data_IF_055835486294
#
_entry.id   IF_055835486294
#
_cell.length_a   1.000
_cell.length_b   1.000
_cell.length_c   1.000
_cell.angle_alpha   90.00
_cell.angle_beta   90.00
_cell.angle_gamma   90.00
#
_symmetry.space_group_name_H-M   'P 1'
#
loop_
_entity.id
_entity.type
_entity.pdbx_description
1 polymer ?
#
# COMPACT_ATOMS: atom_id res chain seq x y z
N UNK A 1 51.31 20.36 57.31
CA UNK A 1 50.32 21.80 58.03
C UNK A 1 50.14 22.28 56.75
N UNK A 2 48.55 22.88 56.07
CA UNK A 2 48.32 23.72 55.56
C UNK A 2 48.06 23.69 53.95
N UNK A 3 47.46 22.98 53.36
CA UNK A 3 46.29 23.96 52.40
C UNK A 3 46.56 24.66 51.54
N UNK A 4 46.18 24.96 50.12
CA UNK A 4 45.23 24.94 49.64
C UNK A 4 44.76 24.82 48.03
N UNK A 5 43.52 24.06 47.62
CA UNK A 5 42.57 24.54 46.21
C UNK A 5 43.09 25.19 44.93
N UNK A 6 43.40 24.72 44.00
CA UNK A 6 42.28 25.05 42.91
C UNK A 6 41.36 24.05 42.28
N UNK A 7 40.23 24.57 42.68
CA UNK A 7 39.05 23.33 41.64
C UNK A 7 38.83 24.31 40.42
N UNK A 8 38.68 23.80 39.32
CA UNK A 8 38.57 24.16 37.68
C UNK A 8 37.23 23.74 37.65
N UNK A 9 36.29 24.67 38.32
CA UNK A 9 34.81 25.05 37.80
C UNK A 9 34.46 24.64 36.19
N UNK A 10 33.51 23.98 36.46
CA UNK A 10 32.59 23.18 34.89
C UNK A 10 32.18 24.95 34.82
N UNK A 11 31.88 25.69 33.84
CA UNK A 11 31.35 26.40 33.02
C UNK A 11 30.31 26.01 32.08
N UNK A 12 29.10 25.41 32.62
CA UNK A 12 28.53 24.99 31.51
C UNK A 12 27.60 26.37 30.81
N UNK A 13 28.26 26.40 29.57
CA UNK A 13 28.19 27.31 28.39
C UNK A 13 26.35 27.88 28.52
N UNK A 14 26.15 29.46 29.16
CA UNK A 14 24.69 29.80 28.96
C UNK A 14 23.52 29.41 27.82
N UNK A 15 24.24 29.35 26.92
CA UNK A 15 23.59 28.97 25.47
C UNK A 15 22.79 27.37 25.81
N UNK A 16 22.96 26.53 26.36
CA UNK A 16 22.24 25.14 26.60
C UNK A 16 21.09 25.36 27.50
N UNK A 17 20.64 26.68 28.13
CA UNK A 17 19.96 26.77 28.74
C UNK A 17 18.53 27.26 28.08
N UNK A 18 18.85 28.18 27.33
CA UNK A 18 18.31 28.88 26.44
C UNK A 18 17.52 28.00 25.41
N UNK A 19 17.89 27.01 24.71
CA UNK A 19 17.67 25.94 24.04
C UNK A 19 16.48 25.18 24.33
N UNK A 20 16.38 24.80 25.76
CA UNK A 20 15.86 23.54 26.52
C UNK A 20 14.62 24.60 26.82
N UNK A 21 14.42 26.45 26.76
CA UNK A 21 13.43 26.69 27.09
C UNK A 21 12.42 26.68 26.41
N UNK A 22 13.26 26.89 25.15
CA UNK A 22 11.87 27.17 23.83
C UNK A 22 11.27 25.55 23.66
N UNK A 23 11.59 24.73 23.64
CA UNK A 23 11.01 23.17 23.04
C UNK A 23 9.92 23.04 24.35
N UNK A 24 10.56 23.09 26.10
CA UNK A 24 8.93 23.13 26.61
C UNK A 24 8.29 23.91 26.24
N UNK A 25 8.33 25.52 26.18
CA UNK A 25 6.94 26.11 25.74
C UNK A 25 6.15 25.77 24.22
N UNK A 26 6.88 25.16 23.44
CA UNK A 26 6.13 24.61 22.00
C UNK A 26 5.02 23.70 22.22
N UNK A 27 6.00 22.55 23.28
CA UNK A 27 4.95 21.55 23.20
C UNK A 27 3.47 21.72 24.56
N UNK A 28 3.53 22.91 25.23
CA UNK A 28 2.12 23.18 26.00
C UNK A 28 1.58 24.01 24.74
N UNK A 29 1.77 24.92 24.16
CA UNK A 29 1.15 25.61 23.14
C UNK A 29 0.07 24.76 22.26
N UNK A 30 1.14 23.28 21.70
CA UNK A 30 0.73 22.43 21.43
C UNK A 30 -0.53 21.45 21.83
N UNK A 31 -0.47 21.62 22.89
CA UNK A 31 -1.69 20.92 23.85
C UNK A 31 -2.65 21.55 23.78
N UNK A 32 -2.78 22.99 24.46
CA UNK A 32 -3.39 23.73 24.51
C UNK A 32 -4.22 23.59 23.19
N UNK A 33 -3.63 23.63 21.79
CA UNK A 33 -4.37 24.08 20.63
C UNK A 33 -5.14 23.15 19.98
N UNK A 34 -4.51 21.67 20.15
CA UNK A 34 -4.82 20.39 19.28
C UNK A 34 -5.92 19.74 20.94
N UNK A 35 -5.35 19.71 21.71
CA UNK A 35 -6.20 18.87 22.92
C UNK A 35 -7.42 19.01 22.88
N UNK A 36 -8.09 19.95 22.88
CA UNK A 36 -9.90 20.31 22.74
C UNK A 36 -10.77 19.01 21.83
N UNK A 37 -9.70 18.74 20.55
CA UNK A 37 -10.00 17.70 19.30
C UNK A 37 -10.53 16.28 20.10
N UNK A 38 -9.52 15.98 21.13
CA UNK A 38 -9.58 14.58 21.91
C UNK A 38 -10.29 14.12 22.90
N UNK A 39 -11.41 15.46 23.61
CA UNK A 39 -11.68 15.16 24.08
C UNK A 39 -13.28 14.32 23.95
N UNK A 40 -13.88 13.14 24.21
CA UNK A 40 -14.66 12.39 23.97
C UNK A 40 -15.84 13.52 24.63
N UNK A 41 -17.19 13.44 23.39
CA UNK A 41 -18.39 14.29 24.12
C UNK A 41 -19.01 13.89 25.64
N UNK A 42 -18.74 14.76 26.61
CA UNK A 42 -19.26 14.77 27.86
C UNK A 42 -20.62 14.35 27.48
N UNK A 43 -21.32 13.42 28.22
CA UNK A 43 -22.49 12.88 28.68
C UNK A 43 -23.40 14.11 29.02
N UNK A 44 -24.26 14.31 28.06
CA UNK A 44 -25.52 14.98 28.34
C UNK A 44 -26.33 14.48 29.74
N UNK A 45 -26.24 15.12 30.64
CA UNK A 45 -27.23 14.36 31.84
C UNK A 45 -28.65 15.04 31.54
N UNK A 46 -28.98 13.72 30.88
CA UNK A 46 -30.14 12.65 30.73
C UNK A 46 -30.55 13.04 32.04
N UNK A 47 -31.41 13.90 32.64
CA UNK A 47 -32.60 13.61 33.82
C UNK A 47 -33.59 12.59 33.31
N UNK A 48 -33.23 11.73 34.38
CA UNK A 48 -34.16 10.53 33.80
C UNK A 48 -35.37 10.28 34.88
N UNK A 49 -36.71 11.39 33.54
CA UNK A 49 -37.99 11.36 34.44
C UNK A 49 -38.36 9.84 34.25
N UNK A 50 -38.77 9.19 35.18
CA UNK A 50 -39.48 8.33 35.47
C UNK A 50 -40.41 7.98 34.65
N UNK A 51 -40.85 7.05 33.20
CA UNK A 51 -41.47 7.43 32.05
C UNK A 51 -41.98 5.89 31.79
N UNK A 52 -42.91 5.68 32.04
CA UNK A 52 -43.73 4.27 31.81
C UNK A 52 -43.47 3.15 31.14
N UNK A 53 -43.62 2.11 31.75
CA UNK A 53 -43.70 0.82 31.02
C UNK A 53 -44.21 0.60 29.66
N UNK A 54 -43.42 0.97 28.45
CA UNK A 54 -43.92 0.21 27.58
C UNK A 54 -42.95 -0.69 27.27
N UNK A 55 -43.47 -1.53 26.94
CA UNK A 55 -42.35 -3.50 26.87
C UNK A 55 -41.79 -2.65 25.37
N UNK A 56 -39.83 -2.24 25.16
CA UNK A 56 -39.39 -2.15 24.59
C UNK A 56 -39.11 -3.49 24.37
N UNK A 57 -39.46 -4.22 23.41
CA UNK A 57 -38.56 -5.90 22.92
C UNK A 57 -37.34 -5.02 22.52
N UNK A 58 -35.84 -5.47 23.25
CA UNK A 58 -34.80 -5.00 23.31
C UNK A 58 -34.68 -5.56 21.54
N UNK A 59 -34.00 -4.43 21.11
CA UNK A 59 -33.33 -4.61 19.89
C UNK A 59 -32.42 -5.86 19.04
N UNK A 60 -32.46 -6.85 19.40
CA UNK A 60 -30.97 -7.96 19.29
C UNK A 60 -30.34 -6.79 18.77
N UNK A 61 -29.12 -6.76 19.38
CA UNK A 61 -27.57 -6.42 18.56
C UNK A 61 -27.53 -7.50 17.86
N UNK A 62 -28.11 -7.74 16.58
CA UNK A 62 -27.24 -8.78 15.23
C UNK A 62 -25.55 -8.47 15.67
N UNK A 63 -24.68 -8.99 15.80
CA UNK A 63 -23.40 -9.24 16.67
C UNK A 63 -23.17 -8.54 14.83
N UNK A 64 -22.71 -7.42 14.80
CA UNK A 64 -21.91 -6.36 13.22
C UNK A 64 -21.32 -7.29 13.33
N UNK A 65 -21.38 -8.45 11.92
CA UNK A 65 -19.83 -9.63 11.44
C UNK A 65 -19.10 -8.32 11.27
N UNK A 66 -18.06 -8.19 11.42
CA UNK A 66 -16.71 -7.85 11.05
C UNK A 66 -17.19 -8.68 9.62
N UNK A 67 -16.74 -7.76 8.51
CA UNK A 67 -16.28 -8.24 7.52
C UNK A 67 -14.96 -8.09 7.23
N UNK A 68 -14.93 -9.51 7.25
CA UNK A 68 -13.65 -10.22 6.99
C UNK A 68 -12.99 -9.87 6.02
N UNK A 69 -12.16 -8.94 5.54
CA UNK A 69 -11.52 -8.77 4.77
C UNK A 69 -11.09 -10.08 3.74
N UNK A 70 -11.64 -10.27 2.61
CA UNK A 70 -11.11 -11.31 1.84
C UNK A 70 -10.34 -11.46 1.18
N UNK A 71 -9.04 -12.12 1.82
CA UNK A 71 -7.73 -11.40 1.00
C UNK A 71 -7.48 -12.76 -0.10
N UNK A 72 -6.06 -12.17 -1.24
CA UNK A 72 -5.94 -13.53 -2.05
C UNK A 72 -6.05 -14.34 -1.63
N UNK A 73 -5.98 -15.39 -2.49
CA UNK A 73 -5.72 -17.15 -2.17
C UNK A 73 -4.40 -17.33 -2.85
N UNK A 74 -3.73 -18.04 -2.82
CA UNK A 74 -2.65 -18.36 -4.01
C UNK A 74 -1.02 -19.07 -2.85
N UNK A 75 -0.67 -19.80 -4.02
CA UNK A 75 0.52 -20.41 -3.55
C UNK A 75 2.22 -19.94 -4.51
N UNK A 76 2.81 -18.93 -4.39
CA UNK A 76 4.02 -18.66 -5.04
C UNK A 76 5.13 -18.99 -4.47
N UNK A 77 6.29 -19.34 -5.21
CA UNK A 77 7.48 -20.16 -6.03
C UNK A 77 8.24 -18.12 -6.24
N UNK A 78 8.76 -17.40 -5.74
CA UNK A 78 9.28 -16.66 -6.42
C UNK A 78 11.11 -16.40 -6.05
N UNK A 79 11.51 -16.51 -7.32
CA UNK A 79 13.16 -16.05 -7.05
C UNK A 79 14.03 -15.31 -7.92
N UNK A 80 14.25 -14.35 -7.08
CA UNK A 80 15.28 -13.41 -7.81
C UNK A 80 16.93 -13.57 -7.48
N UNK A 81 17.62 -12.85 -8.78
CA UNK A 81 18.96 -12.84 -8.82
C UNK A 81 19.52 -11.57 -9.38
N UNK A 82 20.42 -11.18 -9.08
CA UNK A 82 21.42 -10.48 -9.53
C UNK A 82 22.86 -10.80 -9.92
N UNK A 83 23.67 -9.71 -10.17
CA UNK A 83 25.25 -10.80 -10.67
C UNK A 83 25.66 -11.33 -9.72
N UNK A 84 25.67 -10.83 -8.09
CA UNK A 84 26.34 -11.17 -6.79
C UNK A 84 25.42 -12.21 -5.85
N UNK A 85 24.29 -11.86 -5.70
CA UNK A 85 23.29 -12.47 -4.62
C UNK A 85 22.18 -13.47 -5.62
N UNK A 86 21.72 -14.10 -4.89
CA UNK A 86 19.92 -14.96 -5.48
C UNK A 86 19.34 -15.12 -4.27
N UNK A 87 18.28 -14.97 -4.24
CA UNK A 87 17.19 -15.50 -2.76
C UNK A 87 15.92 -16.34 -3.62
N UNK A 88 15.28 -16.84 -2.97
CA UNK A 88 14.22 -17.71 -3.35
C UNK A 88 13.12 -17.45 -2.03
N UNK A 89 11.81 -16.81 -1.84
CA UNK A 89 10.84 -17.08 -1.27
C UNK A 89 9.25 -18.01 -1.57
N UNK A 90 9.32 -18.85 -0.82
CA UNK A 90 7.64 -19.11 -0.99
C UNK A 90 6.69 -18.33 -0.10
N UNK A 91 5.73 -18.04 -1.06
CA UNK A 91 4.41 -17.21 -0.45
C UNK A 91 3.19 -18.22 -0.47
N UNK A 92 2.46 -17.87 0.99
CA UNK A 92 1.27 -18.45 0.81
C UNK A 92 0.05 -17.39 1.07
N UNK A 93 -0.82 -17.19 0.42
CA UNK A 93 -2.15 -16.62 0.86
C UNK A 93 -2.70 -17.41 1.12
N UNK A 94 -3.78 -17.56 2.21
CA UNK A 94 -4.47 -18.49 2.72
C UNK A 94 -5.92 -17.58 2.73
N UNK A 95 -5.94 -16.17 2.33
CA UNK A 95 -7.31 -15.60 2.28
C UNK A 95 -7.44 -14.76 3.62
N UNK A 96 -6.65 -15.26 4.69
CA UNK A 96 -6.92 -14.35 5.80
C UNK A 96 -5.76 -13.25 5.85
N UNK A 97 -5.99 -11.70 5.62
CA UNK A 97 -4.91 -10.61 5.39
C UNK A 97 -4.52 -10.77 7.06
N UNK A 98 -4.98 -11.18 8.14
CA UNK A 98 -3.89 -10.85 9.43
C UNK A 98 -3.16 -11.80 9.76
N UNK A 99 -3.13 -13.22 9.60
CA UNK A 99 -1.99 -14.09 9.57
C UNK A 99 -1.25 -14.45 7.74
N UNK A 100 -1.60 -13.88 7.05
CA UNK A 100 -0.88 -13.87 5.65
C UNK A 100 0.36 -12.70 5.28
N UNK A 101 0.96 -13.55 4.91
CA UNK A 101 2.49 -11.99 4.25
C UNK A 101 2.07 -11.33 3.76
N UNK A 102 2.68 -10.49 4.39
CA UNK A 102 2.28 -8.71 4.10
C UNK A 102 2.05 -8.06 2.20
N UNK A 103 3.23 -9.39 1.68
CA UNK A 103 3.37 -9.21 0.39
C UNK A 103 1.53 -9.84 0.06
N UNK A 104 1.03 -10.74 0.57
CA UNK A 104 -0.48 -10.91 0.30
C UNK A 104 -0.96 -9.76 0.00
N UNK A 105 -0.97 -8.61 0.98
CA UNK A 105 -2.15 -7.60 1.07
C UNK A 105 -1.35 -6.77 -0.07
N UNK A 106 -0.39 -6.38 -0.32
CA UNK A 106 -0.04 -5.06 -0.97
C UNK A 106 -0.11 -5.37 -2.44
N UNK A 107 -0.21 -7.12 -2.47
CA UNK A 107 -0.11 -7.05 -3.96
C UNK A 107 -1.88 -7.10 -4.37
N UNK A 108 -2.98 -7.05 -3.33
CA UNK A 108 -4.35 -7.05 -3.03
C UNK A 108 -4.09 -5.68 -3.72
N UNK A 109 -3.90 -4.75 -2.71
CA UNK A 109 -4.22 -3.10 -3.06
C UNK A 109 -3.56 -2.94 -4.36
N UNK A 110 -2.17 -3.54 -4.83
CA UNK A 110 -2.13 -2.92 -5.93
C UNK A 110 -2.57 -3.45 -7.13
N UNK A 111 -3.66 -4.87 -7.42
CA UNK A 111 -4.62 -4.63 -8.18
C UNK A 111 -5.50 -3.99 -8.33
N UNK A 112 -6.50 -3.71 -6.88
CA UNK A 112 -7.37 -2.68 -6.66
C UNK A 112 -7.05 -1.28 -7.56
N UNK A 113 -5.92 -1.09 -7.59
CA UNK A 113 -5.04 0.28 -8.53
C UNK A 113 -5.46 0.21 -9.83
N UNK A 114 -5.08 -0.92 -10.44
CA UNK A 114 -5.54 -1.51 -12.18
C UNK A 114 -6.87 -1.81 -12.35
N UNK A 115 -7.97 -2.01 -11.13
CA UNK A 115 -9.50 -2.40 -11.84
C UNK A 115 -9.78 -0.78 -12.06
N UNK A 116 -9.77 0.29 -11.07
CA UNK A 116 -10.39 1.76 -11.06
C UNK A 116 -9.43 2.54 -12.15
N UNK A 117 -8.44 2.13 -12.92
CA UNK A 117 -7.80 2.95 -14.19
C UNK A 117 -8.79 2.17 -15.55
N UNK A 118 -9.30 0.99 -15.29
CA UNK A 118 -10.02 0.38 -16.27
C UNK A 118 -11.88 0.99 -16.55
N UNK A 119 -12.10 1.43 -15.07
CA UNK A 119 -13.62 2.13 -14.91
C UNK A 119 -13.22 3.65 -15.62
N UNK A 120 -12.48 4.23 -15.68
CA UNK A 120 -12.34 5.38 -15.75
C UNK A 120 -12.46 5.58 -17.64
N UNK A 121 -13.52 5.75 -17.29
CA UNK A 121 -13.64 6.49 -19.11
C UNK A 121 -13.18 8.06 -18.73
N UNK A 122 -12.10 8.02 -19.81
CA UNK A 122 -11.63 9.64 -19.59
C UNK A 122 -12.40 9.61 -20.80
N UNK A 123 -13.76 11.34 -20.31
CA UNK A 123 -14.42 11.71 -21.03
C UNK A 123 -13.41 12.76 -22.14
N UNK A 124 -13.31 12.15 -23.11
CA UNK A 124 -12.37 12.94 -23.87
C UNK A 124 -13.20 13.84 -24.40
N UNK A 125 -12.82 15.32 -24.24
CA UNK A 125 -13.82 16.27 -24.40
C UNK A 125 -13.62 16.67 -25.62
N UNK A 126 -14.62 16.49 -26.53
CA UNK A 126 -15.13 16.71 -28.18
C UNK A 126 -14.42 17.84 -28.54
N UNK A 127 -13.53 17.75 -29.22
CA UNK A 127 -12.74 19.08 -29.70
C UNK A 127 -13.27 18.52 -31.24
N UNK A 128 -14.40 19.82 -31.87
CA UNK A 128 -14.64 19.68 -33.39
C UNK A 128 -13.90 18.93 -34.47
N UNK A 129 -15.20 18.09 -34.85
CA UNK A 129 -14.65 17.63 -36.14
C UNK A 129 -13.62 17.99 -37.24
N UNK A 130 -12.23 17.77 -37.59
CA UNK A 130 -12.34 17.87 -39.06
C UNK A 130 -10.99 16.91 -39.77
N UNK A 131 -10.88 16.05 -40.33
CA UNK A 131 -10.21 15.29 -41.57
C UNK A 131 -10.33 13.69 -41.37
N UNK A 132 -10.82 12.33 -41.62
CA UNK A 132 -10.93 11.21 -41.66
C UNK A 132 -9.20 10.74 -41.71
N UNK A 133 -8.97 10.27 -40.71
CA UNK A 133 -7.51 8.73 -40.38
C UNK A 133 -8.12 7.38 -40.69
N UNK A 134 -8.43 7.24 -41.75
CA UNK A 134 -8.70 5.65 -41.61
C UNK A 134 -7.75 4.66 -40.76
N UNK A 135 -7.97 4.44 -39.61
CA UNK A 135 -6.97 3.62 -39.32
C UNK A 135 -8.01 2.56 -39.18
N UNK A 136 -8.26 1.42 -39.97
CA UNK A 136 -8.17 0.16 -39.57
C UNK A 136 -7.68 -0.54 -38.86
N UNK A 137 -8.32 -0.44 -37.39
CA UNK A 137 -7.73 -1.42 -36.01
C UNK A 137 -8.87 -2.68 -35.93
N UNK A 138 -8.35 -3.92 -36.88
CA UNK A 138 -9.28 -5.00 -36.26
C UNK A 138 -8.69 -5.53 -35.26
N UNK A 139 -9.42 -5.26 -33.93
CA UNK A 139 -9.01 -5.54 -32.27
C UNK A 139 -10.22 -6.68 -32.15
N UNK A 140 -9.96 -7.79 -33.09
CA UNK A 140 -10.47 -8.62 -32.87
C UNK A 140 -9.99 -9.76 -31.94
N UNK A 141 -9.46 -9.48 -30.64
CA UNK A 141 -9.40 -10.18 -29.75
C UNK A 141 -10.40 -11.22 -29.38
N UNK A 142 -10.17 -12.25 -28.86
CA UNK A 142 -11.44 -13.22 -28.17
C UNK A 142 -11.43 -12.24 -27.03
N UNK A 143 -12.63 -11.67 -26.37
CA UNK A 143 -13.21 -11.26 -25.32
C UNK A 143 -13.51 -12.80 -24.70
N UNK A 144 -12.72 -13.10 -23.88
CA UNK A 144 -13.18 -13.82 -22.54
C UNK A 144 -12.59 -12.94 -21.93
N UNK A 145 -13.89 -12.46 -20.94
CA UNK A 145 -13.67 -11.62 -19.89
C UNK A 145 -12.79 -12.63 -18.55
N UNK A 146 -11.56 -11.92 -18.28
CA UNK A 146 -10.65 -12.50 -17.31
C UNK A 146 -11.69 -12.10 -16.02
N UNK A 147 -11.83 -12.91 -14.83
CA UNK A 147 -12.61 -12.83 -14.02
C UNK A 147 -11.55 -11.78 -13.26
N UNK A 148 -11.24 -10.28 -13.06
CA UNK A 148 -11.20 -9.59 -11.90
C UNK A 148 -9.33 -8.94 -11.80
N UNK A 149 -9.56 -8.21 -11.09
CA UNK A 149 -8.10 -7.35 -11.35
C UNK A 149 -6.96 -8.04 -10.89
N UNK A 150 -6.61 -9.54 -10.52
CA UNK A 150 -5.38 -9.89 -10.12
C UNK A 150 -4.81 -10.71 -10.84
N UNK A 151 -5.47 -11.04 -11.93
CA UNK A 151 -4.49 -11.27 -13.49
C UNK A 151 -3.96 -10.76 -14.12
N UNK A 152 -4.39 -9.46 -13.66
CA UNK A 152 -3.65 -7.97 -14.96
C UNK A 152 -2.53 -7.79 -13.84
N UNK A 153 -1.85 -8.61 -12.66
CA UNK A 153 -0.73 -8.08 -11.92
C UNK A 153 0.48 -9.05 -12.24
N UNK A 154 -0.07 -10.53 -12.91
CA UNK A 154 1.51 -11.24 -13.69
C UNK A 154 1.37 -10.63 -15.34
N UNK A 155 0.37 -10.29 -15.67
CA UNK A 155 0.40 -10.22 -17.25
C UNK A 155 1.41 -9.67 -17.88
N UNK A 156 2.47 -9.76 -18.93
CA UNK A 156 3.36 -10.17 -19.67
C UNK A 156 3.03 -8.91 -20.51
N UNK A 157 4.32 -8.12 -20.41
CA UNK A 157 3.74 -6.94 -21.52
C UNK A 157 3.61 -7.30 -22.96
N UNK A 158 3.35 -6.65 -24.01
CA UNK A 158 2.83 -7.57 -24.72
C UNK A 158 3.99 -7.23 -26.27
N UNK A 159 3.82 -8.03 -26.99
CA UNK A 159 4.14 -7.97 -28.26
C UNK A 159 4.18 -6.67 -29.34
N UNK A 160 5.30 -5.69 -29.35
CA UNK A 160 4.69 -4.79 -30.20
C UNK A 160 4.95 -3.38 -29.42
N UNK A 161 4.70 -3.64 -27.81
CA UNK A 161 4.48 -2.34 -27.36
C UNK A 161 5.93 -1.56 -26.80
N UNK A 162 5.43 -0.12 -27.26
CA UNK A 162 7.15 0.64 -27.40
C UNK A 162 7.29 0.69 -26.20
N UNK A 163 8.68 0.25 -25.79
CA UNK A 163 9.10 0.48 -24.85
C UNK A 163 10.47 1.62 -24.58
N UNK A 164 11.05 2.03 -23.55
CA UNK A 164 12.43 2.48 -23.76
C UNK A 164 13.73 1.04 -23.98
N UNK A 165 14.63 1.09 -24.02
CA UNK A 165 16.30 0.38 -24.10
C UNK A 165 16.59 0.56 -22.93
N UNK A 166 15.69 1.47 -21.94
CA UNK A 166 16.63 1.69 -20.61
C UNK A 166 16.96 0.86 -19.50
N UNK A 167 17.98 0.17 -18.98
CA UNK A 167 18.38 -0.72 -18.42
C UNK A 167 18.78 0.14 -16.66
N UNK A 168 17.09 -0.11 -15.88
CA UNK A 168 17.39 0.01 -14.50
C UNK A 168 17.91 -0.78 -13.75
N UNK A 169 18.17 -1.87 -14.20
CA UNK A 169 18.99 -2.73 -12.74
C UNK A 169 19.46 -3.88 -13.34
N UNK A 170 20.61 -4.94 -12.95
CA UNK A 170 21.00 -5.90 -13.52
C UNK A 170 20.18 -7.59 -12.84
N UNK A 171 18.93 -6.93 -11.86
CA UNK A 171 18.12 -8.38 -11.43
C UNK A 171 17.10 -8.62 -12.19
N UNK A 172 17.01 -10.27 -12.12
CA UNK A 172 15.84 -10.46 -12.44
C UNK A 172 15.14 -11.31 -11.95
N UNK A 173 14.01 -11.98 -12.25
CA UNK A 173 12.84 -12.58 -11.45
C UNK A 173 12.18 -13.66 -11.74
N UNK A 174 11.50 -14.78 -11.20
CA UNK A 174 11.27 -16.03 -12.28
C UNK A 174 9.76 -16.39 -11.15
N UNK A 175 8.58 -16.14 -10.92
CA UNK A 175 7.59 -16.50 -10.58
C UNK A 175 6.57 -17.06 -10.67
N UNK A 176 6.57 -18.22 -9.93
CA UNK A 176 6.06 -20.03 -10.45
C UNK A 176 4.73 -20.19 -9.23
N UNK A 177 3.71 -20.91 -9.74
CA UNK A 177 2.79 -20.87 -8.42
C UNK A 177 1.41 -21.22 -8.91
N UNK A 178 0.21 -20.89 -8.37
CA UNK A 178 -1.15 -20.70 -8.32
C UNK A 178 -1.43 -19.34 -7.49
N UNK A 179 -1.97 -18.72 -8.55
CA UNK A 179 -2.65 -17.22 -7.87
C UNK A 179 -4.14 -17.55 -7.85
N UNK A 180 -5.16 -16.64 -6.94
CA UNK A 180 -6.79 -17.08 -7.28
C UNK A 180 -6.85 -17.84 -7.90
N UNK A 181 -6.38 -19.35 -8.55
CA UNK A 181 -6.99 -20.06 -8.91
C UNK A 181 -6.05 -19.91 -10.34
N UNK A 182 -5.67 -19.36 -11.10
CA UNK A 182 -4.58 -19.08 -12.12
C UNK A 182 -3.32 -19.62 -11.78
N UNK A 183 -2.78 -20.58 -12.53
CA UNK A 183 -1.30 -21.10 -12.84
C UNK A 183 -0.71 -19.64 -13.13
N UNK A 184 0.70 -19.69 -12.76
CA UNK A 184 1.12 -18.66 -13.01
C UNK A 184 2.89 -19.35 -13.22
N UNK A 185 3.55 -18.59 -14.45
CA UNK A 185 4.76 -19.07 -14.74
C UNK A 185 5.28 -17.72 -15.62
N UNK A 186 5.71 -16.70 -15.00
CA UNK A 186 6.45 -15.38 -15.73
C UNK A 186 7.61 -15.09 -15.03
N UNK A 187 8.90 -14.42 -16.36
CA UNK A 187 10.06 -13.86 -16.09
C UNK A 187 9.71 -12.49 -15.95
N UNK A 188 10.31 -11.48 -15.04
CA UNK A 188 10.95 -9.82 -14.93
C UNK A 188 11.88 -10.02 -15.21
N UNK A 189 12.34 -8.39 -16.07
CA UNK A 189 13.73 -8.00 -15.95
C UNK A 189 13.57 -6.87 -15.57
N UNK A 190 15.11 -5.85 -15.02
CA UNK A 190 14.88 -4.68 -15.18
C UNK A 190 15.18 -3.68 -16.02
N UNK A 191 14.58 -4.40 -17.73
CA UNK A 191 15.57 -4.11 -19.27
C UNK A 191 14.58 -3.62 -19.36
N UNK A 192 14.46 -2.24 -19.56
CA UNK A 192 13.33 -1.39 -20.59
C UNK A 192 12.08 -0.97 -19.53
N UNK A 193 11.83 0.45 -19.92
CA UNK A 193 10.69 0.81 -19.48
C UNK A 193 9.14 -0.02 -19.20
N UNK A 194 8.90 -0.78 -19.90
CA UNK A 194 8.01 -1.91 -19.65
C UNK A 194 7.84 -3.21 -18.67
N UNK A 195 9.16 -3.53 -18.90
CA UNK A 195 9.66 -4.69 -17.53
C UNK A 195 9.57 -4.16 -16.39
N UNK A 196 10.58 -3.00 -16.63
CA UNK A 196 10.28 -2.17 -15.38
C UNK A 196 9.18 -1.76 -14.58
N UNK A 197 8.47 -1.05 -15.35
CA UNK A 197 6.98 -1.17 -15.09
C UNK A 197 6.64 -2.55 -14.28
N UNK A 198 6.39 -3.28 -14.43
CA UNK A 198 6.02 -4.90 -14.18
C UNK A 198 6.55 -4.93 -13.01
N UNK A 199 7.87 -4.57 -13.20
CA UNK A 199 8.84 -5.26 -12.16
C UNK A 199 8.17 -4.25 -10.48
N UNK A 200 7.83 -2.51 -11.05
CA UNK A 200 7.07 -2.08 -10.05
C UNK A 200 5.86 -2.44 -9.55
N UNK A 201 5.36 -2.88 -10.15
CA UNK A 201 3.36 -4.00 -9.66
C UNK A 201 4.07 -4.82 -9.01
N UNK A 202 5.40 -5.91 -9.10
CA UNK A 202 5.69 -6.69 -8.51
C UNK A 202 6.58 -6.53 -7.35
N UNK A 203 6.92 -5.19 -7.15
CA UNK A 203 7.53 -4.94 -5.98
C UNK A 203 7.41 -5.92 -4.32
N UNK A 204 6.29 -6.15 -3.93
CA UNK A 204 6.03 -6.83 -3.08
C UNK A 204 6.48 -8.55 -2.50
N UNK A 205 7.16 -8.63 -4.50
CA UNK A 205 7.73 -10.04 -4.17
C UNK A 205 8.93 -10.08 -5.00
N UNK A 206 9.89 -9.16 -4.88
CA UNK A 206 11.17 -8.73 -5.64
C UNK A 206 12.04 -8.31 -4.34
N UNK A 207 11.62 -7.11 -3.70
CA UNK A 207 11.97 -6.38 -2.50
C UNK A 207 13.49 -6.85 -1.88
N UNK A 208 13.48 -8.57 -1.10
CA UNK A 208 14.61 -8.99 -1.01
C UNK A 208 16.40 -8.27 -0.93
N UNK A 209 16.21 -7.94 -2.46
CA UNK A 209 17.45 -7.38 -3.12
C UNK A 209 17.88 -6.00 -2.80
N UNK A 210 16.73 -5.29 -2.99
CA UNK A 210 16.95 -3.85 -2.61
C UNK A 210 17.21 -3.23 -1.46
#
# INVERSE_FOLDING_TARGET
MSRTHRKERNRVPLGTKLLAGSCCAGALAYAVLVGPSMLPPQDVETTSTTGSEGRAEEPVEEPVEERELEGPVGQLEVRVSDRDRAWVQTLSCTGDLESDHSACRALAETAEEFETDSDSTVEVPELQEDEPVEAGVDGGGPTEAPEQGTEVLFTEVRDGTVCTDTVYGPQEATVTGVWEGQEIDTSLSRQGSCEEARWQRLRPLTEELD
#
